data_IF_445983384859
#
_entry.id   IF_445983384859
#
_cell.length_a   1.000
_cell.length_b   1.000
_cell.length_c   1.000
_cell.angle_alpha   90.00
_cell.angle_beta   90.00
_cell.angle_gamma   90.00
#
_symmetry.space_group_name_H-M   'P 1'
#
loop_
_entity.id
_entity.type
_entity.pdbx_description
1 polymer ?
#
# COMPACT_ATOMS: atom_id res chain seq x y z
N UNK A 1 -4.98 -19.13 -6.10
CA UNK A 1 -5.90 -17.91 -6.70
C UNK A 1 -5.66 -16.76 -5.38
N UNK A 2 -4.30 -16.51 -4.70
CA UNK A 2 -4.00 -15.76 -4.06
C UNK A 2 -3.42 -14.63 -4.47
N UNK A 3 -2.97 -14.22 -5.70
CA UNK A 3 -2.76 -13.30 -6.62
C UNK A 3 -3.60 -12.04 -7.45
N UNK A 4 -4.98 -13.25 -7.14
CA UNK A 4 -5.52 -12.49 -7.61
C UNK A 4 -6.79 -11.44 -7.12
N UNK A 5 -6.30 -11.68 -5.59
CA UNK A 5 -7.52 -10.87 -4.57
C UNK A 5 -6.02 -9.35 -4.28
N UNK A 6 -4.93 -10.08 -4.28
CA UNK A 6 -4.12 -8.85 -4.46
C UNK A 6 -4.12 -7.95 -5.91
N UNK A 7 -4.38 -8.52 -6.66
CA UNK A 7 -4.72 -7.57 -7.93
C UNK A 7 -5.56 -6.37 -7.73
N UNK A 8 -7.00 -7.55 -7.12
CA UNK A 8 -8.20 -6.28 -7.07
C UNK A 8 -7.61 -5.27 -6.00
N UNK A 9 -7.12 -5.40 -4.99
CA UNK A 9 -6.60 -4.70 -3.73
C UNK A 9 -6.17 -3.61 -4.43
N UNK A 10 -4.75 -4.04 -5.41
CA UNK A 10 -3.93 -2.80 -6.27
C UNK A 10 -5.75 -1.87 -6.81
N UNK A 11 -5.51 -2.67 -7.68
CA UNK A 11 -7.09 -1.83 -8.99
C UNK A 11 -7.61 -0.61 -8.10
N UNK A 12 -8.48 -1.44 -7.07
CA UNK A 12 -9.41 -0.41 -5.75
C UNK A 12 -8.02 0.49 -5.29
N UNK A 13 -7.16 -0.04 -4.94
CA UNK A 13 -6.40 1.37 -3.97
C UNK A 13 -5.59 2.44 -4.91
N UNK A 14 -5.59 1.71 -6.20
CA UNK A 14 -5.59 2.98 -7.43
C UNK A 14 -6.10 3.72 -7.80
N UNK A 15 -7.55 3.20 -7.80
CA UNK A 15 -8.56 3.97 -8.13
C UNK A 15 -9.03 4.96 -6.63
N UNK A 16 -8.34 4.66 -5.97
CA UNK A 16 -8.97 5.32 -4.88
C UNK A 16 -7.45 6.56 -4.40
N UNK A 17 -6.86 6.27 -4.85
CA UNK A 17 -5.83 7.12 -4.87
C UNK A 17 -5.47 8.22 -6.20
N UNK A 18 -6.22 8.05 -6.77
CA UNK A 18 -6.12 9.15 -7.96
C UNK A 18 -7.60 9.65 -7.77
N UNK A 19 -8.99 8.98 -7.12
CA UNK A 19 -9.83 9.99 -6.79
C UNK A 19 -9.58 11.20 -5.95
N UNK A 20 -8.72 10.01 -4.92
CA UNK A 20 -8.47 11.57 -3.25
C UNK A 20 -7.49 12.51 -3.92
N UNK A 21 -6.57 12.25 -4.88
CA UNK A 21 -5.64 12.98 -4.99
C UNK A 21 -6.15 14.17 -6.07
N UNK A 22 -7.10 13.83 -7.14
CA UNK A 22 -7.94 14.65 -7.90
C UNK A 22 -8.89 15.70 -6.73
N UNK A 23 -9.53 15.37 -6.70
CA UNK A 23 -10.43 15.73 -5.45
C UNK A 23 -9.69 16.37 -3.89
N UNK A 24 -8.54 16.32 -3.82
CA UNK A 24 -7.55 16.77 -2.55
C UNK A 24 -7.08 17.94 -3.67
N UNK A 25 -6.65 17.98 -4.71
CA UNK A 25 -6.04 19.34 -5.57
C UNK A 25 -7.16 20.16 -5.84
N UNK A 26 -8.25 19.78 -6.28
CA UNK A 26 -9.32 20.60 -6.51
C UNK A 26 -10.29 21.45 -5.84
N UNK A 27 -10.82 20.32 -4.76
CA UNK A 27 -11.85 20.66 -3.96
C UNK A 27 -11.56 21.27 -2.35
N UNK A 28 -10.84 20.04 -1.80
CA UNK A 28 -10.53 19.75 -0.63
C UNK A 28 -9.30 21.25 0.00
N UNK A 29 -8.42 21.55 -1.20
CA UNK A 29 -7.40 22.56 -1.04
C UNK A 29 -8.22 23.94 -0.93
N UNK A 30 -9.42 24.06 -1.11
CA UNK A 30 -10.20 25.55 -0.89
C UNK A 30 -10.68 25.39 0.53
N UNK A 31 -11.00 24.30 1.34
CA UNK A 31 -11.81 24.25 2.48
C UNK A 31 -10.92 24.03 3.63
N UNK A 32 -9.92 22.92 3.35
CA UNK A 32 -8.70 22.37 4.51
C UNK A 32 -7.83 23.27 4.84
N UNK A 33 -6.98 23.13 5.77
CA UNK A 33 -5.76 23.88 6.09
C UNK A 33 -4.47 23.10 5.57
N UNK A 34 -3.75 23.97 5.79
CA UNK A 34 -2.33 23.84 5.19
C UNK A 34 -1.64 22.09 6.00
N UNK A 35 -1.84 22.33 7.18
CA UNK A 35 -2.17 20.93 8.37
C UNK A 35 -2.47 19.54 7.25
N UNK A 36 -3.59 19.90 7.31
CA UNK A 36 -4.51 18.64 7.08
C UNK A 36 -4.16 18.24 6.08
N UNK A 37 -3.69 19.12 4.91
CA UNK A 37 -3.39 18.74 3.38
C UNK A 37 -2.41 18.22 3.31
N UNK A 38 -1.73 18.64 4.10
CA UNK A 38 -0.35 17.80 4.55
C UNK A 38 -0.66 16.26 5.15
N UNK A 39 -1.57 16.12 5.71
CA UNK A 39 -1.72 14.56 6.13
C UNK A 39 -2.89 13.88 4.78
N UNK A 40 -3.44 14.42 3.98
CA UNK A 40 -4.30 14.20 2.84
C UNK A 40 -2.38 13.69 1.89
N UNK A 41 -1.90 14.65 1.90
CA UNK A 41 -0.58 14.46 0.66
C UNK A 41 0.09 13.38 1.23
N UNK A 42 0.37 13.22 2.61
CA UNK A 42 1.49 11.96 2.96
C UNK A 42 0.50 10.75 2.97
N UNK A 43 -0.55 10.22 2.77
CA UNK A 43 -1.31 9.59 2.98
C UNK A 43 -1.26 9.20 1.68
N UNK A 44 -1.23 10.00 0.67
CA UNK A 44 -1.55 9.59 -0.80
C UNK A 44 -0.12 8.91 -1.25
N UNK A 45 0.83 9.32 -1.17
CA UNK A 45 2.24 9.07 -1.37
C UNK A 45 2.69 7.57 -0.44
N UNK A 46 2.18 7.42 0.63
CA UNK A 46 2.56 6.25 0.99
C UNK A 46 1.31 5.23 0.10
N UNK A 47 0.53 5.24 0.00
CA UNK A 47 -0.60 4.56 -0.58
C UNK A 47 -0.56 4.13 -2.21
N UNK A 48 0.40 5.31 -2.91
CA UNK A 48 0.93 5.21 -4.53
C UNK A 48 1.92 4.01 -4.11
N UNK A 49 2.89 4.19 -3.80
CA UNK A 49 4.07 3.28 -3.47
C UNK A 49 3.99 1.79 -3.07
N UNK A 50 3.00 2.00 -2.18
CA UNK A 50 2.62 0.53 -1.51
C UNK A 50 1.33 -0.08 -2.70
N UNK A 51 0.45 0.84 -3.49
CA UNK A 51 -0.38 -0.03 -4.15
C UNK A 51 0.52 -0.18 -5.21
N UNK A 52 1.72 0.14 -6.04
CA UNK A 52 3.00 0.22 -7.02
C UNK A 52 3.51 -1.48 -6.80
N UNK A 53 3.74 -1.61 -5.23
CA UNK A 53 4.40 -2.63 -5.04
C UNK A 53 3.39 -4.04 -4.84
N UNK A 54 2.30 -3.71 -4.14
CA UNK A 54 1.01 -4.93 -4.28
C UNK A 54 0.95 -5.64 -6.29
N UNK A 55 0.80 -3.94 -6.71
CA UNK A 55 0.58 -4.81 -8.03
C UNK A 55 1.95 -5.53 -8.72
N UNK A 56 2.96 -5.19 -8.55
CA UNK A 56 4.31 -5.75 -8.59
C UNK A 56 4.61 -7.26 -7.81
N UNK A 57 4.05 -7.36 -7.02
CA UNK A 57 4.18 -8.52 -6.23
C UNK A 57 2.72 -9.35 -6.91
N UNK A 58 1.48 -9.02 -7.23
CA UNK A 58 0.95 -10.21 -7.45
C UNK A 58 0.79 -10.40 -9.05
N UNK A 59 1.51 -9.39 -9.39
CA UNK A 59 2.10 -9.70 -11.00
C UNK A 59 2.81 -10.46 -11.03
N UNK A 60 4.38 -10.77 -10.14
CA UNK A 60 5.33 -11.76 -10.29
C UNK A 60 4.59 -12.95 -9.19
N UNK A 61 3.63 -12.90 -8.46
CA UNK A 61 2.87 -14.36 -8.08
C UNK A 61 1.88 -14.92 -9.17
N UNK A 62 2.47 -14.38 -10.41
CA UNK A 62 1.09 -15.11 -11.27
C UNK A 62 1.99 -16.25 -12.17
N UNK A 63 3.36 -15.91 -12.08
CA UNK A 63 4.66 -16.68 -12.58
C UNK A 63 4.77 -17.94 -11.42
N UNK A 64 5.05 -17.39 -10.57
CA UNK A 64 5.63 -18.38 -9.32
C UNK A 64 4.55 -17.68 -7.94
N UNK A 65 4.14 -18.89 -7.28
CA UNK A 65 3.53 -18.67 -6.16
C UNK A 65 4.95 -18.63 -5.04
N UNK A 66 5.32 -17.66 -4.54
CA UNK A 66 5.59 -17.86 -2.80
C UNK A 66 5.06 -17.04 -1.93
N UNK A 67 4.98 -17.89 -0.62
CA UNK A 67 4.25 -17.05 0.40
C UNK A 67 4.61 -16.48 1.51
N UNK A 68 6.11 -16.05 0.92
CA UNK A 68 7.10 -14.63 1.33
C UNK A 68 6.08 -13.52 0.23
N UNK A 69 5.94 -13.47 -0.66
CA UNK A 69 5.52 -12.36 -1.52
C UNK A 69 3.91 -12.29 -0.88
N UNK A 70 3.15 -13.40 -0.96
CA UNK A 70 1.60 -13.15 -0.49
C UNK A 70 1.77 -12.21 0.79
N UNK A 71 2.78 -12.22 2.04
CA UNK A 71 2.18 -11.92 3.52
C UNK A 71 3.27 -10.39 3.12
N UNK A 72 4.04 -10.68 2.51
CA UNK A 72 4.47 -8.77 1.83
C UNK A 72 3.34 -8.63 1.43
N UNK A 73 2.39 -9.01 0.51
CA UNK A 73 1.33 -8.01 -0.04
C UNK A 73 0.08 -7.63 1.21
N UNK A 74 -0.31 -8.82 1.53
CA UNK A 74 -0.93 -8.41 2.67
C UNK A 74 -0.81 -7.24 3.61
N UNK A 75 0.69 -7.71 4.32
CA UNK A 75 1.09 -6.75 5.17
C UNK A 75 1.04 -5.19 4.62
N UNK A 76 1.74 -4.59 3.03
CA UNK A 76 1.81 -3.65 2.45
C UNK A 76 -0.17 -3.11 2.33
N UNK A 77 -0.79 -4.17 2.12
CA UNK A 77 -2.48 -3.89 2.19
C UNK A 77 -2.93 -3.39 3.10
N UNK A 78 -2.67 -4.34 4.07
CA UNK A 78 -3.16 -3.55 5.75
C UNK A 78 -2.49 -2.01 5.98
N UNK A 79 -1.00 -2.30 6.02
CA UNK A 79 -0.38 -0.77 6.08
C UNK A 79 -0.97 0.09 5.17
N UNK A 80 -1.29 0.04 3.84
CA UNK A 80 -2.58 1.06 3.11
C UNK A 80 -3.63 1.60 3.53
N UNK A 81 -4.11 0.51 3.99
CA UNK A 81 -5.70 0.93 4.72
C UNK A 81 -5.11 1.75 6.47
N UNK A 82 -4.40 1.15 6.67
CA UNK A 82 -3.87 1.16 8.56
C UNK A 82 -3.52 2.66 8.32
N UNK A 83 -2.24 2.94 7.65
CA UNK A 83 -1.81 4.01 7.56
C UNK A 83 -2.41 5.09 6.29
N UNK A 84 -2.51 4.99 5.51
CA UNK A 84 -3.25 5.73 4.62
C UNK A 84 -4.77 6.51 4.68
N UNK A 85 -5.19 5.27 5.08
CA UNK A 85 -6.67 5.48 5.14
C UNK A 85 -6.82 6.33 6.86
N UNK A 86 -6.18 5.79 7.82
CA UNK A 86 -6.20 6.78 8.91
C UNK A 86 -5.57 8.26 8.57
N UNK A 87 -4.78 8.74 7.68
CA UNK A 87 -4.12 10.09 7.49
C UNK A 87 -5.73 10.67 6.42
N UNK A 88 -6.57 10.17 6.09
CA UNK A 88 -7.31 10.40 5.18
C UNK A 88 -8.58 10.75 6.10
N UNK A 89 -8.89 9.61 7.09
CA UNK A 89 -9.68 10.07 8.35
C UNK A 89 -9.41 11.24 8.82
N UNK A 90 -8.27 11.69 9.46
CA UNK A 90 -7.54 12.43 10.54
C UNK A 90 -8.40 13.79 9.93
N UNK A 91 -7.80 14.03 8.36
CA UNK A 91 -7.94 15.59 7.51
C UNK A 91 -9.00 15.61 7.61
N UNK A 92 -10.02 14.83 7.48
CA UNK A 92 -11.70 14.75 7.22
C UNK A 92 -12.35 14.66 8.45
N UNK A 93 -11.68 14.87 9.41
CA UNK A 93 -12.94 14.67 10.49
C UNK A 93 -11.57 15.14 12.02
N UNK A 94 -10.96 15.27 11.85
CA UNK A 94 -10.00 15.61 12.82
C UNK A 94 -9.53 15.43 14.11
N UNK A 95 -10.58 14.08 14.57
CA UNK A 95 -10.06 12.97 15.23
C UNK A 95 -8.82 12.77 15.52
N UNK A 96 -7.95 13.28 16.33
CA UNK A 96 -6.92 13.05 16.76
C UNK A 96 -6.96 11.22 17.24
N UNK A 97 -7.50 10.49 17.51
CA UNK A 97 -7.44 9.41 17.56
C UNK A 97 -7.14 8.19 16.44
N UNK A 98 -7.10 8.98 15.28
CA UNK A 98 -6.71 8.25 13.52
C UNK A 98 -4.85 8.10 14.19
N UNK A 99 -4.82 9.81 14.20
CA UNK A 99 -3.25 9.69 14.57
C UNK A 99 -2.47 8.55 15.60
N UNK A 100 -3.19 7.88 15.88
CA UNK A 100 -2.75 6.58 16.67
C UNK A 100 -2.75 5.13 15.99
N UNK A 101 -3.20 5.12 14.59
CA UNK A 101 -3.44 4.63 13.72
C UNK A 101 -2.52 4.10 12.81
N UNK A 102 -1.90 5.37 12.82
CA UNK A 102 -0.71 5.67 11.91
C UNK A 102 0.82 5.05 12.02
N UNK A 103 0.97 4.99 12.82
CA UNK A 103 1.83 3.99 13.65
C UNK A 103 2.02 2.40 13.36
N UNK A 104 0.82 2.30 13.36
CA UNK A 104 0.49 0.50 13.05
C UNK A 104 0.38 -0.18 11.89
N UNK A 105 -0.06 1.04 11.05
CA UNK A 105 0.45 1.02 9.17
C UNK A 105 1.60 0.85 8.87
N UNK A 106 2.21 2.41 9.82
CA UNK A 106 4.01 2.29 9.08
C UNK A 106 5.00 0.75 9.23
N UNK A 107 4.46 0.36 10.77
CA UNK A 107 5.31 -1.30 11.01
C UNK A 107 5.09 -2.26 10.06
N UNK A 108 3.17 -2.02 10.18
CA UNK A 108 2.83 -2.97 8.70
C UNK A 108 3.57 -3.00 7.64
N UNK A 109 4.20 -2.04 6.76
CA UNK A 109 4.94 -1.45 5.92
C UNK A 109 6.31 -1.95 5.95
N UNK A 110 6.98 -1.72 6.85
CA UNK A 110 8.64 -2.38 7.53
C UNK A 110 8.31 -3.85 7.15
N UNK A 111 6.66 -4.63 7.87
CA UNK A 111 7.45 -6.02 7.80
C UNK A 111 6.93 -6.88 6.24
N UNK A 112 6.02 -5.61 5.51
CA UNK A 112 5.88 -5.75 4.48
C UNK A 112 7.10 -5.73 3.61
N UNK A 113 7.95 -5.22 3.19
CA UNK A 113 9.40 -4.86 2.88
C UNK A 113 10.15 -6.04 2.87
N UNK A 114 10.42 -6.08 4.65
CA UNK A 114 11.10 -6.65 4.83
C UNK A 114 10.83 -8.49 4.69
N UNK A 115 9.32 -8.81 4.65
CA UNK A 115 9.27 -10.14 4.07
C UNK A 115 8.97 -10.22 2.52
N UNK A 116 9.47 -9.21 1.40
CA UNK A 116 9.60 -8.70 0.22
C UNK A 116 11.26 -9.23 -0.23
N UNK A 117 11.99 -8.76 1.16
CA UNK A 117 13.16 -8.97 0.73
C UNK A 117 13.51 -10.63 1.08
N UNK A 118 13.03 -11.05 2.08
CA UNK A 118 13.28 -12.78 2.15
C UNK A 118 12.45 -13.46 1.25
N UNK A 119 11.67 -13.37 0.83
CA UNK A 119 11.40 -13.92 -0.85
C UNK A 119 11.98 -13.52 -1.75
N UNK A 120 12.38 -12.35 -2.01
CA UNK A 120 13.86 -12.48 -3.17
C UNK A 120 14.90 -13.39 -2.56
N UNK A 121 15.61 -13.05 -1.34
CA UNK A 121 16.78 -13.82 -1.18
C UNK A 121 15.74 -15.06 -1.44
N UNK A 122 15.52 -15.88 -1.01
CA UNK A 122 14.85 -17.38 -1.33
C UNK A 122 14.28 -17.93 -2.79
N UNK A 123 14.34 -16.66 -3.54
CA UNK A 123 14.37 -17.12 -5.30
C UNK A 123 15.05 -17.69 -5.40
N UNK A 124 14.95 -19.42 -5.47
CA UNK A 124 16.00 -20.04 -6.12
C UNK A 124 15.67 -20.07 -7.84
N UNK A 125 17.15 -19.74 -8.59
CA UNK A 125 16.90 -18.92 -9.84
C UNK A 125 16.76 -20.53 -10.63
N UNK A 126 15.56 -20.79 -10.92
CA UNK A 126 15.64 -21.62 -12.63
C UNK A 126 17.14 -22.15 -12.96
N UNK A 127 18.18 -23.46 -12.34
CA UNK A 127 19.28 -23.64 -12.85
C UNK A 127 18.46 -24.02 -14.58
N UNK A 128 19.44 -23.34 -15.52
CA UNK A 128 19.25 -23.67 -16.75
C UNK A 128 19.63 -24.76 -16.85
N UNK A 129 19.02 -26.35 -16.97
CA UNK A 129 19.40 -27.60 -17.28
C UNK A 129 19.27 -27.16 -19.09
N UNK A 130 20.17 -26.98 -19.74
CA UNK A 130 20.58 -27.59 -20.80
C UNK A 130 20.76 -28.91 -20.57
N UNK A 131 19.92 -29.24 -21.04
CA UNK A 131 20.48 -30.78 -21.42
C UNK A 131 20.45 -30.76 -23.15
#
# INVERSE_FOLDING_TARGET
MTSRFMLIFAAISGFIFVALGAFGAHVLSKTLGVVEMGWIQTGLEYQAFHTLAIFGLAVAMQRRISIWFYWSSVFMALGTVLFSGSLYCLALSHLRLWAFVTPVGGFSFLVGWALMLVGAIRLKRKGVSHE
#
